data_IF_196916813932
#
_entry.id   IF_196916813932
#
_cell.length_a   1.000
_cell.length_b   1.000
_cell.length_c   1.000
_cell.angle_alpha   90.00
_cell.angle_beta   90.00
_cell.angle_gamma   90.00
#
_symmetry.space_group_name_H-M   'P 1'
#
loop_
_entity.id
_entity.type
_entity.pdbx_description
1 polymer ?
#
# COMPACT_ATOMS: atom_id res chain seq x y z
N UNK A 1 -15.95 -23.69 -13.13
CA UNK A 1 -15.95 -22.55 -12.19
C UNK A 1 -14.59 -21.42 -12.55
N UNK A 2 -15.74 -20.22 -12.26
CA UNK A 2 -14.73 -18.78 -13.00
C UNK A 2 -13.49 -19.14 -11.63
N UNK A 3 -12.40 -18.52 -12.73
CA UNK A 3 -11.06 -17.98 -11.93
C UNK A 3 -11.58 -17.31 -11.28
N UNK A 4 -10.38 -17.19 -10.31
CA UNK A 4 -10.44 -16.24 -9.26
C UNK A 4 -9.88 -15.19 -10.22
N UNK A 5 -10.21 -13.90 -9.49
CA UNK A 5 -9.55 -12.09 -10.18
C UNK A 5 -8.15 -12.24 -9.50
N UNK A 6 -7.07 -11.26 -9.66
CA UNK A 6 -5.78 -10.86 -9.28
C UNK A 6 -5.70 -10.13 -8.37
N UNK A 7 -4.64 -10.35 -7.42
CA UNK A 7 -4.46 -8.81 -6.38
C UNK A 7 -3.35 -8.26 -6.50
N UNK A 8 -3.37 -7.33 -6.84
CA UNK A 8 -2.28 -6.68 -6.84
C UNK A 8 -2.10 -5.35 -6.37
N UNK A 9 -1.01 -4.84 -5.19
CA UNK A 9 -0.52 -4.00 -4.34
C UNK A 9 0.32 -3.20 -4.96
N UNK A 10 -0.14 -1.71 -4.88
CA UNK A 10 1.01 -0.73 -4.41
C UNK A 10 1.38 -0.36 -2.96
N UNK A 11 2.70 -0.03 -3.15
CA UNK A 11 3.69 0.43 -1.84
C UNK A 11 4.40 0.96 -1.96
N UNK A 12 5.30 1.57 -0.63
CA UNK A 12 6.15 2.70 -1.00
C UNK A 12 5.76 3.89 -0.13
N UNK A 13 6.73 4.61 0.38
CA UNK A 13 6.54 5.95 1.58
C UNK A 13 5.60 6.72 0.60
N UNK A 14 5.39 7.87 1.74
CA UNK A 14 4.91 9.06 1.55
C UNK A 14 5.52 9.95 0.43
N UNK A 15 4.73 10.80 -0.39
CA UNK A 15 5.36 11.20 -1.39
C UNK A 15 5.68 10.54 -2.79
N UNK A 16 6.03 9.07 -2.91
CA UNK A 16 6.30 8.68 -3.71
C UNK A 16 5.74 8.04 -5.22
N UNK A 17 4.31 8.44 -5.38
CA UNK A 17 3.75 8.59 -6.50
C UNK A 17 2.40 7.25 -6.65
N UNK A 18 2.47 6.43 -5.14
CA UNK A 18 1.07 5.84 -5.11
C UNK A 18 0.09 6.00 -6.08
N UNK A 19 -0.77 6.91 -5.27
CA UNK A 19 -1.89 6.92 -6.38
C UNK A 19 -1.96 7.40 -7.61
N UNK A 20 -1.27 8.19 -8.02
CA UNK A 20 -0.92 8.47 -9.27
C UNK A 20 -0.33 7.25 -10.19
N UNK A 21 0.41 6.43 -9.57
CA UNK A 21 1.11 5.19 -10.76
C UNK A 21 -0.07 4.12 -10.48
N UNK A 22 -1.36 4.07 -9.36
CA UNK A 22 -2.19 2.91 -9.41
C UNK A 22 -3.03 3.18 -10.67
N UNK A 23 -3.69 4.95 -10.48
CA UNK A 23 -4.78 5.30 -11.59
C UNK A 23 -3.83 4.88 -13.09
N UNK A 24 -2.82 5.52 -13.30
CA UNK A 24 -2.35 4.13 -14.57
C UNK A 24 -2.28 3.15 -15.09
N UNK A 25 -1.82 1.88 -14.14
CA UNK A 25 -1.73 0.84 -13.89
C UNK A 25 -3.38 0.30 -13.89
N UNK A 26 -4.42 0.72 -13.47
CA UNK A 26 -5.46 0.64 -13.78
C UNK A 26 -6.17 0.60 -14.89
N UNK A 27 -5.51 1.64 -15.78
CA UNK A 27 -5.97 2.17 -16.93
C UNK A 27 -5.43 1.17 -18.03
N UNK A 28 -3.97 0.64 -17.31
CA UNK A 28 -2.83 -0.14 -18.46
C UNK A 28 -4.18 -1.60 -18.36
N UNK A 29 -4.59 -2.05 -17.89
CA UNK A 29 -5.13 -3.27 -16.82
C UNK A 29 -6.44 -3.34 -17.39
N UNK A 30 -7.62 -2.06 -17.63
CA UNK A 30 -8.56 -1.80 -18.27
C UNK A 30 -8.83 -1.99 -19.72
N UNK A 31 -7.51 -1.06 -20.32
CA UNK A 31 -7.50 -1.27 -21.56
C UNK A 31 -7.31 -2.87 -22.10
N UNK A 32 -7.15 -3.45 -21.40
CA UNK A 32 -6.18 -5.32 -21.94
C UNK A 32 -7.51 -6.08 -21.31
N UNK A 33 -8.84 -5.31 -21.27
CA UNK A 33 -10.30 -5.85 -21.18
C UNK A 33 -10.49 -6.43 -19.73
N UNK A 34 -9.23 -5.74 -18.70
CA UNK A 34 -9.93 -6.81 -17.29
C UNK A 34 -10.49 -5.56 -16.95
N UNK A 35 -11.53 -6.19 -16.10
CA UNK A 35 -12.55 -5.19 -14.72
C UNK A 35 -11.65 -5.16 -13.60
N UNK A 36 -11.33 -3.80 -12.63
CA UNK A 36 -10.64 -3.69 -11.84
C UNK A 36 -11.19 -2.99 -10.98
N UNK A 37 -11.39 -3.67 -9.99
CA UNK A 37 -11.37 -2.58 -8.66
C UNK A 37 -10.05 -1.84 -8.20
N UNK A 38 -10.52 -0.52 -8.07
CA UNK A 38 -9.15 0.27 -7.46
C UNK A 38 -9.77 0.42 -6.23
N UNK A 39 -9.09 0.33 -4.92
CA UNK A 39 -9.28 0.53 -3.37
C UNK A 39 -7.70 1.36 -2.71
N UNK A 40 -7.83 1.67 -1.55
CA UNK A 40 -7.11 1.72 -0.57
C UNK A 40 -7.13 1.15 0.93
N UNK A 41 -6.02 1.27 1.53
CA UNK A 41 -5.95 0.92 2.61
C UNK A 41 -5.06 2.03 3.74
N UNK A 42 -5.60 1.96 4.76
CA UNK A 42 -6.54 2.14 5.26
C UNK A 42 -7.73 2.80 4.95
N UNK A 43 -9.17 1.84 4.98
CA UNK A 43 -9.70 2.57 4.03
C UNK A 43 -10.75 1.35 3.29
N UNK A 44 -11.46 1.99 2.02
CA UNK A 44 -12.13 0.67 1.26
C UNK A 44 -13.54 0.91 1.72
N UNK A 45 -13.94 1.14 2.77
CA UNK A 45 -15.48 0.79 3.51
C UNK A 45 -16.01 1.36 3.65
N UNK A 46 -17.35 1.93 4.09
CA UNK A 46 -18.04 3.17 5.20
C UNK A 46 -16.79 2.88 6.80
N UNK A 47 -17.01 1.67 7.06
CA UNK A 47 -16.12 1.43 8.49
C UNK A 47 -14.75 1.52 8.43
N UNK A 48 -14.31 1.27 7.69
CA UNK A 48 -12.57 1.16 7.68
C UNK A 48 -12.30 2.59 7.30
N UNK A 49 -13.14 3.66 6.88
CA UNK A 49 -12.88 5.00 6.35
C UNK A 49 -12.94 5.38 8.02
N UNK A 50 -14.30 5.13 8.60
CA UNK A 50 -13.85 5.91 10.16
C UNK A 50 -12.53 5.08 10.93
N UNK A 51 -12.11 3.94 10.39
CA UNK A 51 -11.31 3.86 11.48
C UNK A 51 -10.08 4.32 10.75
N UNK A 52 -9.54 5.01 9.47
CA UNK A 52 -9.08 5.62 8.89
C UNK A 52 -8.87 6.71 9.67
N UNK A 53 -10.34 7.28 9.63
CA UNK A 53 -10.10 9.02 10.29
C UNK A 53 -9.26 9.30 11.37
N UNK A 54 -9.57 7.79 12.69
CA UNK A 54 -9.03 8.05 13.65
C UNK A 54 -7.69 7.61 13.93
N UNK A 55 -6.96 7.09 12.99
CA UNK A 55 -5.70 6.62 12.19
C UNK A 55 -4.76 7.73 11.85
N UNK A 56 -5.70 8.71 11.15
CA UNK A 56 -4.54 9.97 10.45
C UNK A 56 -4.91 11.29 11.78
N UNK A 57 -5.58 11.11 12.54
CA UNK A 57 -6.12 12.00 13.20
C UNK A 57 -4.96 13.18 14.15
N UNK A 58 -4.13 13.84 13.40
CA UNK A 58 -2.35 14.39 14.23
C UNK A 58 -2.88 15.19 15.58
N UNK A 59 -3.98 14.76 16.05
CA UNK A 59 -3.99 15.35 17.63
C UNK A 59 -2.70 14.44 18.70
N UNK A 60 -2.58 15.81 19.33
CA UNK A 60 -1.47 15.34 20.06
C UNK A 60 -1.91 14.95 21.70
N UNK A 61 -2.88 15.12 21.87
CA UNK A 61 -4.09 15.40 23.20
C UNK A 61 -3.63 13.80 24.05
N UNK A 62 -3.90 12.86 23.09
CA UNK A 62 -4.29 11.42 23.57
C UNK A 62 -3.62 10.62 22.44
N UNK A 63 -2.35 10.53 22.34
CA UNK A 63 -1.66 9.69 21.43
C UNK A 63 -1.71 8.70 21.20
N UNK A 64 -2.29 7.78 19.98
CA UNK A 64 -2.52 6.47 19.79
C UNK A 64 -1.71 5.93 20.31
N UNK A 65 -1.20 4.84 21.07
CA UNK A 65 -0.47 3.85 20.97
C UNK A 65 -0.11 2.64 20.29
N UNK A 66 1.01 2.24 20.21
CA UNK A 66 1.57 1.54 18.85
C UNK A 66 0.66 0.48 18.48
N UNK A 67 0.43 -0.59 19.94
CA UNK A 67 -0.33 -1.91 19.66
C UNK A 67 -1.66 -1.51 19.55
N UNK A 68 -2.52 0.17 20.02
CA UNK A 68 -3.87 0.24 19.49
C UNK A 68 -3.85 0.41 17.71
N UNK A 69 -2.81 0.99 17.49
CA UNK A 69 -2.43 1.31 16.09
C UNK A 69 -2.36 0.19 14.97
N UNK A 70 -1.81 -0.94 15.48
CA UNK A 70 -1.57 -1.91 14.67
C UNK A 70 -2.92 -2.62 14.96
N UNK A 71 -3.47 -2.86 16.03
CA UNK A 71 -5.15 -3.23 16.34
C UNK A 71 -5.78 -2.88 15.06
N UNK A 72 -6.37 -1.46 15.18
CA UNK A 72 -6.94 -0.94 14.16
C UNK A 72 -6.77 -0.54 12.98
N UNK A 73 -5.31 -0.95 12.66
CA UNK A 73 -5.16 -0.88 10.71
C UNK A 73 -5.60 -2.54 10.42
N UNK A 74 -5.77 -3.62 11.26
CA UNK A 74 -5.83 -5.01 10.93
C UNK A 74 -7.57 -4.64 11.15
N UNK A 75 -8.28 -4.28 11.57
CA UNK A 75 -9.32 -4.00 12.14
C UNK A 75 -10.22 -3.38 10.90
N UNK A 76 -9.58 -2.46 10.20
CA UNK A 76 -9.95 -1.97 8.86
C UNK A 76 -9.62 -2.82 7.71
N UNK A 77 -8.28 -3.66 7.81
CA UNK A 77 -8.72 -4.83 6.88
C UNK A 77 -9.47 -5.47 6.89
N UNK A 78 -9.67 -6.38 7.96
CA UNK A 78 -10.31 -7.64 8.13
C UNK A 78 -11.86 -7.30 7.63
N UNK A 79 -12.69 -5.65 8.09
CA UNK A 79 -13.61 -5.49 7.08
C UNK A 79 -13.48 -5.05 5.64
N UNK A 80 -12.37 -4.60 5.25
CA UNK A 80 -11.68 -4.16 3.72
C UNK A 80 -11.82 -5.38 3.09
N UNK A 81 -11.46 -6.46 3.73
CA UNK A 81 -11.43 -7.79 2.75
C UNK A 81 -12.51 -8.97 2.73
N UNK A 82 -13.65 -8.29 3.93
CA UNK A 82 -14.46 -9.03 4.14
C UNK A 82 -15.86 -8.56 2.74
N UNK A 83 -15.82 -7.43 2.96
CA UNK A 83 -17.08 -6.56 2.00
C UNK A 83 -16.54 -6.12 0.85
N UNK A 84 -15.26 -5.95 -0.01
CA UNK A 84 -15.13 -5.42 -0.85
C UNK A 84 -13.48 -6.63 -1.25
N UNK A 85 -12.74 -6.40 -1.08
CA UNK A 85 -11.41 -7.56 -1.84
C UNK A 85 -11.93 -9.03 -2.24
N UNK A 86 -12.31 -9.59 -0.90
CA UNK A 86 -12.77 -11.35 -1.30
C UNK A 86 -13.81 -11.22 -2.58
N UNK A 87 -14.99 -10.37 -1.96
CA UNK A 87 -16.28 -10.55 -3.43
C UNK A 87 -15.61 -9.76 -4.52
N UNK A 88 -14.89 -9.34 -4.60
CA UNK A 88 -14.03 -8.76 -6.25
C UNK A 88 -13.55 -10.34 -6.85
N UNK A 89 -12.52 -10.69 -5.83
CA UNK A 89 -11.47 -11.48 -6.31
C UNK A 89 -12.51 -13.13 -6.89
N UNK A 90 -13.64 -13.19 -6.04
CA UNK A 90 -14.50 -14.02 -6.22
C UNK A 90 -15.28 -14.30 -7.64
N UNK A 91 -15.32 -13.08 -7.91
CA UNK A 91 -16.41 -12.80 -9.28
C UNK A 91 -15.53 -12.53 -10.51
N UNK A 92 -13.44 -12.55 -10.36
CA UNK A 92 -13.19 -12.83 -11.36
C UNK A 92 -12.58 -11.12 -11.62
N UNK A 93 -12.70 -10.27 -10.84
CA UNK A 93 -12.50 -9.14 -11.39
C UNK A 93 -10.96 -8.71 -10.64
N UNK A 94 -10.19 -8.11 -10.78
CA UNK A 94 -9.04 -7.52 -9.96
C UNK A 94 -8.93 -6.71 -8.97
N UNK A 95 -7.91 -6.42 -8.21
CA UNK A 95 -8.19 -5.60 -7.29
C UNK A 95 -6.98 -5.06 -7.30
N UNK A 96 -7.00 -3.78 -7.35
CA UNK A 96 -5.76 -3.17 -7.28
C UNK A 96 -5.87 -1.92 -6.30
N UNK A 97 -4.93 -1.96 -5.02
CA UNK A 97 -4.88 -1.56 -3.98
C UNK A 97 -3.76 -0.54 -2.89
N UNK A 98 -3.85 0.82 -3.09
CA UNK A 98 -3.27 1.70 -2.46
C UNK A 98 -2.49 0.87 -1.10
N UNK A 99 -1.23 0.55 -0.62
CA UNK A 99 -1.16 -0.15 0.63
C UNK A 99 -2.20 -1.72 0.82
N UNK A 100 -1.20 -2.44 1.13
CA UNK A 100 -2.44 -3.39 2.12
C UNK A 100 -1.16 -3.88 3.47
N UNK A 101 -0.77 -4.87 3.83
CA UNK A 101 0.05 -5.76 4.63
C UNK A 101 1.41 -5.46 4.74
N UNK A 102 2.39 -4.94 3.73
CA UNK A 102 3.59 -4.99 3.52
C UNK A 102 3.69 -3.11 4.17
N UNK A 103 2.70 -2.50 4.06
CA UNK A 103 2.90 -1.00 4.53
C UNK A 103 2.75 -1.50 6.56
N UNK A 104 1.81 -2.53 6.63
CA UNK A 104 1.66 -2.40 8.52
C UNK A 104 3.27 -2.92 8.70
N UNK A 105 3.85 -3.82 7.81
CA UNK A 105 5.36 -4.15 8.54
C UNK A 105 6.56 -3.17 8.59
N UNK A 106 6.13 -2.29 7.63
CA UNK A 106 7.04 -1.10 6.85
C UNK A 106 6.84 -0.36 8.21
N UNK A 107 5.50 0.37 8.62
CA UNK A 107 5.19 1.44 9.40
C UNK A 107 5.35 0.91 10.64
N UNK A 108 4.11 -0.12 11.20
CA UNK A 108 4.24 -0.76 12.59
C UNK A 108 5.45 -1.77 12.87
N UNK A 109 5.59 -2.48 11.64
CA UNK A 109 7.07 -2.96 12.31
C UNK A 109 8.26 -1.97 12.28
N UNK A 110 9.12 -1.51 10.84
CA UNK A 110 10.06 -0.84 10.50
C UNK A 110 10.12 0.77 11.36
N UNK A 111 8.86 0.87 11.37
CA UNK A 111 8.67 2.50 12.05
C UNK A 111 8.76 2.51 13.42
N UNK A 112 7.48 1.87 13.94
CA UNK A 112 7.22 1.83 14.92
C UNK A 112 7.88 0.54 16.31
N UNK A 113 8.73 -0.63 15.43
CA UNK A 113 9.59 -1.18 16.18
C UNK A 113 8.54 -2.10 16.91
N UNK A 114 7.76 -2.63 16.34
CA UNK A 114 6.91 -3.77 16.48
C UNK A 114 7.19 -4.90 16.17
N UNK A 115 7.54 -6.13 16.82
CA UNK A 115 8.21 -7.29 16.21
C UNK A 115 7.47 -8.06 15.30
N UNK A 116 8.34 -8.47 13.86
CA UNK A 116 7.48 -8.42 12.52
C UNK A 116 6.66 -9.94 12.93
N UNK A 117 6.97 -10.77 14.00
CA UNK A 117 6.67 -12.05 14.55
C UNK A 117 4.78 -11.75 14.83
N UNK A 118 4.70 -10.38 15.46
CA UNK A 118 3.28 -10.31 16.04
C UNK A 118 2.31 -9.45 14.87
N UNK A 119 2.79 -8.91 13.64
CA UNK A 119 2.28 -8.76 12.72
C UNK A 119 2.01 -9.65 11.68
N UNK A 120 2.95 -10.87 11.66
CA UNK A 120 2.63 -12.47 11.08
C UNK A 120 1.57 -12.34 11.49
N UNK A 121 1.20 -12.59 13.14
CA UNK A 121 0.18 -13.21 13.40
C UNK A 121 -1.28 -12.93 13.50
N UNK A 122 -1.36 -11.62 13.43
CA UNK A 122 -2.57 -10.98 12.83
C UNK A 122 -2.49 -10.86 11.30
N UNK A 123 -1.87 -10.69 10.61
CA UNK A 123 -1.55 -11.18 9.50
C UNK A 123 -2.46 -12.79 8.87
N UNK A 124 -2.11 -13.39 9.85
CA UNK A 124 -2.43 -15.01 9.54
C UNK A 124 -4.11 -14.96 9.69
N UNK A 125 -4.48 -14.21 11.02
CA UNK A 125 -5.54 -14.06 11.63
C UNK A 125 -6.61 -13.53 10.63
N UNK A 126 -6.45 -12.69 10.32
CA UNK A 126 -6.97 -11.50 9.65
C UNK A 126 -7.19 -11.67 7.81
N UNK A 127 -6.06 -12.36 7.28
CA UNK A 127 -5.45 -12.43 5.92
C UNK A 127 -6.26 -14.46 5.67
N UNK A 128 -5.69 -14.74 6.45
CA UNK A 128 -5.79 -16.55 5.82
C UNK A 128 -4.68 -16.20 5.46
N UNK A 129 -4.92 -17.37 4.20
CA UNK A 129 -4.08 -17.83 3.10
C UNK A 129 -3.81 -16.74 1.44
N UNK A 130 -4.79 -15.59 2.16
CA UNK A 130 -4.85 -14.71 0.87
C UNK A 130 -3.55 -13.88 1.32
N UNK A 131 -3.14 -13.45 -0.07
CA UNK A 131 -1.55 -12.70 -0.44
C UNK A 131 -1.99 -11.86 -1.52
N UNK A 132 -1.29 -10.65 -1.78
CA UNK A 132 -1.36 -9.97 -3.13
C UNK A 132 -0.70 -11.39 -4.13
N UNK A 133 -0.93 -11.28 -5.15
CA UNK A 133 -0.65 -12.25 -6.49
C UNK A 133 0.79 -11.34 -6.78
N UNK A 134 0.75 -9.60 -7.02
CA UNK A 134 1.82 -9.10 -7.05
C UNK A 134 1.72 -8.09 -6.15
N UNK A 135 3.24 -7.36 -5.33
CA UNK A 135 3.23 -6.00 -5.48
C UNK A 135 4.04 -5.25 -6.16
N UNK A 136 3.72 -3.93 -6.56
CA UNK A 136 4.61 -2.90 -6.98
C UNK A 136 5.31 -1.79 -6.05
N UNK A 137 6.14 -2.10 -5.47
CA UNK A 137 6.47 -1.07 -4.68
C UNK A 137 7.45 -0.52 -5.09
N UNK A 138 7.04 1.03 -5.09
CA UNK A 138 7.40 2.43 -5.30
C UNK A 138 8.79 2.54 -4.59
N UNK A 139 9.85 2.28 -4.88
CA UNK A 139 11.03 3.18 -4.27
C UNK A 139 11.83 4.44 -4.07
N UNK A 140 12.08 5.38 -3.20
CA UNK A 140 12.42 6.37 -3.36
C UNK A 140 13.22 6.90 -2.44
N UNK A 141 14.53 7.86 -2.57
CA UNK A 141 14.83 8.11 -1.34
C UNK A 141 14.29 9.17 -0.21
N UNK A 142 13.89 8.90 1.24
CA UNK A 142 13.25 9.86 1.81
C UNK A 142 13.42 10.99 1.66
N UNK A 143 14.82 11.89 1.71
CA UNK A 143 14.69 13.38 1.22
C UNK A 143 14.06 13.38 -0.12
N UNK A 144 14.02 12.61 -1.11
CA UNK A 144 13.06 13.14 -2.79
C UNK A 144 11.78 13.07 -2.50
N UNK A 145 11.26 11.91 -1.28
CA UNK A 145 9.48 11.58 -0.89
C UNK A 145 9.10 12.59 -0.34
N UNK A 146 10.00 12.94 0.51
CA UNK A 146 9.91 14.50 1.20
C UNK A 146 9.83 15.70 0.28
N UNK A 147 10.46 15.53 -0.22
CA UNK A 147 10.44 17.03 -1.18
C UNK A 147 9.06 17.04 -2.02
N UNK A 148 8.73 16.15 -2.37
CA UNK A 148 7.67 15.91 -3.18
C UNK A 148 5.78 15.66 -2.75
N UNK A 149 6.13 15.30 -1.46
CA UNK A 149 5.37 15.40 -0.30
C UNK A 149 5.00 16.97 -0.13
N UNK A 150 5.80 17.73 0.04
CA UNK A 150 6.03 18.95 0.81
C UNK A 150 5.58 20.25 -0.48
N UNK A 151 5.26 19.72 -1.85
CA UNK A 151 5.60 20.19 -3.15
C UNK A 151 3.82 20.70 -2.82
N UNK A 152 3.62 19.14 -3.05
CA UNK A 152 1.96 18.43 -2.84
C UNK A 152 0.79 19.25 -1.79
N UNK A 153 1.40 19.48 -0.65
CA UNK A 153 0.97 20.13 0.52
C UNK A 153 0.81 21.38 0.59
N UNK A 154 1.74 21.74 -0.13
CA UNK A 154 2.09 23.64 -0.61
C UNK A 154 0.70 24.16 -1.66
N UNK A 155 0.92 23.20 -2.73
CA UNK A 155 -0.40 22.94 -3.73
C UNK A 155 -2.05 23.53 -3.20
N UNK A 156 -1.84 22.01 -2.71
CA UNK A 156 -3.39 21.91 -1.76
C UNK A 156 -4.18 22.84 -0.75
N UNK A 157 -2.88 23.23 0.28
CA UNK A 157 -3.43 23.87 1.28
C UNK A 157 -3.69 23.12 2.70
N UNK A 158 -3.46 21.42 2.23
CA UNK A 158 -3.60 20.46 3.29
C UNK A 158 -2.32 20.45 4.43
N UNK A 159 -3.08 20.51 5.49
CA UNK A 159 -1.71 20.03 6.50
C UNK A 159 -1.22 18.39 7.17
N UNK A 160 -0.68 18.51 7.72
CA UNK A 160 0.13 17.07 7.63
C UNK A 160 -0.07 16.38 8.43
N UNK A 161 -0.91 15.06 7.90
CA UNK A 161 -1.44 13.86 9.09
C UNK A 161 -0.13 13.37 10.19
N UNK A 162 -1.07 12.35 10.82
CA UNK A 162 -0.28 11.90 12.22
C UNK A 162 1.23 11.02 11.99
N UNK A 163 1.06 10.72 10.23
CA UNK A 163 2.25 9.52 9.62
C UNK A 163 3.05 10.92 9.30
N UNK A 164 2.84 11.55 8.46
CA UNK A 164 3.22 12.41 7.60
C UNK A 164 4.34 13.22 8.73
N UNK A 165 3.84 13.45 10.10
CA UNK A 165 4.67 14.39 11.05
C UNK A 165 5.52 13.64 11.83
N UNK A 166 6.00 12.31 11.33
CA UNK A 166 7.14 11.82 11.39
C UNK A 166 8.35 11.99 11.58
N UNK A 167 9.20 11.61 12.10
CA UNK A 167 10.90 12.62 11.63
C UNK A 167 11.54 11.47 10.72
N UNK A 168 12.53 12.01 10.05
CA UNK A 168 13.12 11.39 9.14
C UNK A 168 13.64 10.04 9.27
N UNK A 169 14.22 9.62 10.70
CA UNK A 169 14.34 8.29 11.10
C UNK A 169 13.64 7.34 11.06
N UNK A 170 12.12 7.69 11.48
CA UNK A 170 10.97 6.54 11.08
C UNK A 170 10.80 6.41 9.61
N UNK A 171 10.66 7.21 8.52
CA UNK A 171 11.08 6.70 7.56
C UNK A 171 12.10 6.24 6.69
N UNK A 172 12.97 6.68 7.11
CA UNK A 172 14.13 5.44 6.58
C UNK A 172 13.36 3.81 7.20
N UNK A 173 13.25 3.91 8.38
CA UNK A 173 13.30 2.59 9.15
C UNK A 173 12.06 1.82 8.16
N UNK A 174 10.75 2.71 7.70
CA UNK A 174 9.75 2.29 7.02
C UNK A 174 10.30 1.34 5.28
N UNK A 175 11.19 2.70 4.81
CA UNK A 175 12.01 2.14 3.74
C UNK A 175 13.04 0.89 3.68
N UNK A 176 13.34 0.74 4.51
CA UNK A 176 14.28 -0.15 5.06
C UNK A 176 13.53 -1.47 5.16
N UNK A 177 12.78 -1.40 5.84
CA UNK A 177 11.77 -2.37 6.03
C UNK A 177 11.01 -3.46 4.68
N UNK A 178 10.56 -1.95 3.87
CA UNK A 178 9.95 -2.64 2.39
C UNK A 178 11.10 -3.30 2.01
N UNK A 179 12.11 -2.70 1.50
CA UNK A 179 13.05 -3.21 0.95
C UNK A 179 13.34 -4.71 1.21
N UNK A 180 13.25 -4.49 2.47
CA UNK A 180 14.03 -5.74 3.09
C UNK A 180 12.92 -7.15 3.14
N UNK A 181 10.88 -6.76 3.15
CA UNK A 181 10.17 -7.68 2.24
C UNK A 181 10.30 -7.62 1.14
N UNK A 182 11.00 -6.92 0.15
CA UNK A 182 10.92 -6.90 -1.01
C UNK A 182 12.34 -8.25 -1.57
N UNK A 183 13.21 -8.07 -0.48
CA UNK A 183 14.44 -9.25 -0.74
C UNK A 183 13.88 -10.19 -0.77
N UNK A 184 13.17 -10.53 0.02
CA UNK A 184 12.58 -11.90 0.58
C UNK A 184 11.48 -12.03 0.25
N UNK A 185 10.76 -11.91 -0.77
CA UNK A 185 9.80 -11.89 -1.91
C UNK A 185 9.66 -11.76 -3.34
N UNK A 186 10.32 -12.08 -3.98
CA UNK A 186 10.89 -11.39 -4.95
C UNK A 186 10.06 -12.00 -5.83
N UNK A 187 9.52 -13.16 -6.22
CA UNK A 187 8.63 -14.07 -7.07
C UNK A 187 6.93 -12.89 -6.77
N UNK A 188 6.56 -12.38 -5.39
CA UNK A 188 5.76 -11.32 -4.99
C UNK A 188 5.60 -10.24 -5.23
N UNK A 189 6.59 -9.45 -4.67
CA UNK A 189 7.16 -8.46 -4.55
C UNK A 189 7.92 -7.50 -6.22
N UNK A 190 7.69 -6.86 -6.51
CA UNK A 190 8.60 -6.05 -8.16
C UNK A 190 9.10 -4.81 -7.30
N UNK A 191 10.16 -4.31 -7.18
CA UNK A 191 10.91 -2.91 -6.84
C UNK A 191 10.90 -1.97 -8.27
N UNK A 192 10.25 -0.71 -8.20
CA UNK A 192 10.21 0.07 -8.91
C UNK A 192 11.27 0.82 -8.20
N UNK A 193 12.27 1.51 -9.15
CA UNK A 193 12.66 3.00 -8.70
C UNK A 193 11.52 4.23 -9.36
N UNK A 194 11.29 5.06 -8.00
CA UNK A 194 10.27 6.14 -8.15
C UNK A 194 11.18 7.26 -8.14
N UNK A 195 12.29 7.50 -8.35
CA UNK A 195 12.87 8.50 -7.88
C UNK A 195 13.28 9.59 -9.68
N UNK A 196 12.79 8.69 -10.88
CA UNK A 196 13.03 9.10 -11.93
C UNK A 196 11.58 10.17 -11.98
N UNK A 197 11.62 10.89 -13.43
CA UNK A 197 10.39 11.43 -13.95
C UNK A 197 9.44 10.47 -14.17
N UNK A 198 8.12 11.27 -14.10
CA UNK A 198 6.86 10.45 -14.10
C UNK A 198 6.67 9.16 -15.29
N UNK A 199 7.34 10.13 -16.55
CA UNK A 199 7.27 8.91 -17.91
C UNK A 199 8.03 8.07 -17.41
N UNK A 200 9.39 7.96 -16.94
CA UNK A 200 10.06 7.03 -16.80
C UNK A 200 10.15 6.32 -15.72
N UNK A 201 9.48 6.18 -14.66
CA UNK A 201 8.30 5.42 -13.61
C UNK A 201 7.30 5.10 -14.38
N UNK A 202 6.97 5.09 -15.40
CA UNK A 202 5.44 4.55 -15.92
C UNK A 202 5.86 3.20 -16.75
N UNK A 203 6.98 3.68 -17.51
CA UNK A 203 7.60 3.40 -18.86
C UNK A 203 8.37 1.70 -17.77
N UNK A 204 8.86 2.02 -16.61
CA UNK A 204 9.06 0.72 -15.29
C UNK A 204 8.08 -0.25 -15.48
N UNK A 205 7.25 0.74 -14.73
CA UNK A 205 6.17 0.29 -14.31
C UNK A 205 4.97 -1.25 -15.85
N UNK A 206 5.04 -0.58 -17.12
CA UNK A 206 4.83 -1.15 -18.43
C UNK A 206 5.68 -2.60 -17.99
N UNK A 207 6.94 -2.04 -17.89
CA UNK A 207 7.87 -3.47 -18.70
C UNK A 207 7.75 -4.47 -17.31
N UNK A 208 7.58 -4.04 -16.15
CA UNK A 208 7.32 -5.12 -15.11
C UNK A 208 6.24 -5.53 -15.06
N UNK A 209 4.50 -4.81 -15.92
CA UNK A 209 3.35 -5.73 -16.09
C UNK A 209 3.48 -6.35 -16.84
N UNK A 210 4.19 -6.13 -18.53
CA UNK A 210 4.51 -7.21 -19.73
C UNK A 210 5.20 -8.55 -19.01
N UNK A 211 5.80 -8.47 -18.07
CA UNK A 211 6.76 -9.20 -17.63
C UNK A 211 5.54 -10.34 -16.80
N UNK A 212 5.29 -10.00 -15.84
CA UNK A 212 4.52 -10.39 -14.20
C UNK A 212 3.04 -10.54 -14.48
N UNK A 213 2.52 -9.88 -15.29
CA UNK A 213 0.80 -9.78 -15.76
C UNK A 213 0.41 -10.23 -17.08
N UNK A 214 0.79 -10.23 -18.13
CA UNK A 214 0.70 -10.37 -19.22
C UNK A 214 0.51 -11.81 -19.28
N UNK A 215 1.21 -12.99 -18.90
CA UNK A 215 0.72 -14.00 -18.24
C UNK A 215 -0.26 -14.45 -17.50
N UNK A 216 -1.06 -14.21 -17.03
CA UNK A 216 -2.06 -13.66 -16.46
C UNK A 216 -3.52 -13.09 -17.46
N UNK A 217 -3.50 -12.72 -18.42
CA UNK A 217 -4.05 -12.32 -19.63
C UNK A 217 -4.56 -13.14 -20.83
#
# INVERSE_FOLDING_TARGET
MQQRGRFITLEGGEGVGKSTNLAWVAQWLTARGVEVVRTREPGGTPRAEAIRELLLDPSSDEPLDADAELLLVFAARAQHLAQQIRPALERGAWVLCDRFTDATFAYQGGGRGIPAARIAELERFVQRDLQPDLTLLLDMPVASAQRRLQGRLSASGETRDRFERERSAFFDAVRSAYLERASGSPQRMAVIDADAPLETVQARLVACLEARVTPWL
#
